data_IF_724790930813
#
_entry.id   IF_724790930813
#
_cell.length_a   1.000
_cell.length_b   1.000
_cell.length_c   1.000
_cell.angle_alpha   90.00
_cell.angle_beta   90.00
_cell.angle_gamma   90.00
#
_symmetry.space_group_name_H-M   'P 1'
#
loop_
_entity.id
_entity.type
_entity.pdbx_description
1 polymer ?
#
# COMPACT_ATOMS: atom_id res chain seq x y z
N UNK A 1 17.67 18.19 -9.83
CA UNK A 1 16.81 17.60 -9.99
C UNK A 1 16.44 16.17 -10.10
N UNK A 2 16.97 15.47 -10.01
CA UNK A 2 16.31 13.92 -9.92
C UNK A 2 17.43 13.72 -8.74
N UNK A 3 18.39 13.92 -7.77
CA UNK A 3 18.61 13.74 -6.60
C UNK A 3 17.72 13.91 -5.93
N UNK A 4 17.21 15.48 -5.98
CA UNK A 4 16.46 15.67 -4.75
C UNK A 4 15.10 15.03 -4.71
N UNK A 5 14.61 14.64 -6.02
CA UNK A 5 13.49 13.58 -5.90
C UNK A 5 13.10 12.76 -6.17
N UNK A 6 14.61 11.77 -6.26
CA UNK A 6 14.34 10.39 -5.71
C UNK A 6 14.82 10.56 -4.27
N UNK A 7 15.61 11.43 -3.49
CA UNK A 7 15.56 11.53 -2.19
C UNK A 7 13.90 11.48 -1.07
N UNK A 8 13.19 12.93 -1.90
CA UNK A 8 11.99 12.74 -1.25
C UNK A 8 10.86 11.53 -1.40
N UNK A 9 10.94 11.04 -2.43
CA UNK A 9 10.53 9.64 -2.71
C UNK A 9 10.52 8.48 -2.18
N UNK A 10 11.90 8.16 -1.53
CA UNK A 10 12.67 7.34 -0.37
C UNK A 10 11.96 7.51 1.01
N UNK A 11 12.18 9.15 1.21
CA UNK A 11 11.54 10.01 2.50
C UNK A 11 10.27 9.40 2.83
N UNK A 12 9.22 9.55 1.48
CA UNK A 12 7.67 9.17 1.52
C UNK A 12 7.77 7.63 1.71
N UNK A 13 8.28 6.74 1.60
CA UNK A 13 8.18 5.70 1.76
C UNK A 13 8.54 5.18 2.91
N UNK A 14 9.50 5.86 3.26
CA UNK A 14 9.95 5.53 4.63
C UNK A 14 8.91 5.61 5.41
N UNK A 15 8.38 7.40 5.81
CA UNK A 15 6.98 7.69 6.67
C UNK A 15 6.56 6.72 6.39
N UNK A 16 5.49 6.15 4.90
CA UNK A 16 4.67 5.33 5.33
C UNK A 16 4.80 4.17 5.59
N UNK A 17 6.21 3.50 5.68
CA UNK A 17 6.79 2.36 6.60
C UNK A 17 6.45 2.73 7.87
N UNK A 18 6.94 4.06 8.86
CA UNK A 18 7.32 4.18 10.05
C UNK A 18 5.83 4.44 10.54
N UNK A 19 4.70 4.85 9.79
CA UNK A 19 3.41 5.09 10.24
C UNK A 19 2.85 3.62 10.60
N UNK A 20 3.26 2.84 9.20
CA UNK A 20 2.73 1.66 9.26
C UNK A 20 2.82 0.98 10.31
N UNK A 21 4.12 0.80 10.42
CA UNK A 21 4.82 -0.27 11.92
C UNK A 21 4.52 0.70 12.93
N UNK A 22 4.35 1.82 13.36
CA UNK A 22 3.52 2.16 14.67
C UNK A 22 2.01 1.99 14.79
N UNK A 23 1.53 2.26 13.61
CA UNK A 23 0.04 1.53 13.34
C UNK A 23 -0.20 -0.28 14.00
N UNK A 24 0.69 -0.73 12.91
CA UNK A 24 0.65 -2.40 13.71
C UNK A 24 1.39 -2.70 15.12
N UNK A 25 2.16 -2.07 15.48
CA UNK A 25 2.59 -2.33 16.91
C UNK A 25 1.93 -1.60 18.02
N UNK A 26 1.26 -0.74 17.97
CA UNK A 26 -0.14 -0.18 18.63
C UNK A 26 -0.89 -0.58 18.56
N UNK A 27 -1.78 -1.17 17.64
CA UNK A 27 -2.84 -1.85 17.04
C UNK A 27 -2.83 -3.27 17.38
N UNK A 28 -2.50 -4.33 18.58
CA UNK A 28 -2.07 -5.66 18.70
C UNK A 28 -3.86 -6.06 18.83
N UNK A 29 -4.70 -5.07 18.74
CA UNK A 29 -5.77 -6.19 19.40
C UNK A 29 -6.65 -6.86 18.09
N UNK A 30 -6.91 -8.06 18.82
CA UNK A 30 -7.90 -8.72 17.69
C UNK A 30 -9.10 -8.36 17.16
N UNK A 31 -9.10 -8.13 16.24
CA UNK A 31 -10.82 -7.98 15.41
C UNK A 31 -11.50 -8.80 14.67
N UNK A 32 -12.39 -9.59 15.17
CA UNK A 32 -13.40 -10.42 14.28
C UNK A 32 -13.77 -9.92 13.10
N UNK A 33 -13.35 -10.57 12.29
CA UNK A 33 -14.12 -10.40 10.90
C UNK A 33 -15.18 -11.28 10.80
N UNK A 34 -16.38 -10.92 10.48
CA UNK A 34 -17.66 -10.80 10.27
C UNK A 34 -17.63 -11.78 8.21
N UNK A 35 -17.52 -12.78 8.22
CA UNK A 35 -17.36 -13.01 6.97
C UNK A 35 -18.67 -13.15 5.76
N UNK A 36 -19.02 -13.15 4.81
CA UNK A 36 -20.19 -12.61 4.14
C UNK A 36 -20.92 -14.51 4.37
N UNK A 37 -20.09 -15.59 4.47
CA UNK A 37 -20.48 -16.83 4.57
C UNK A 37 -21.07 -16.38 6.20
N UNK A 38 -22.53 -17.01 6.55
CA UNK A 38 -22.83 -17.19 7.52
C UNK A 38 -21.92 -18.31 8.89
N UNK A 39 -21.40 -17.75 9.95
CA UNK A 39 -20.49 -18.39 11.09
C UNK A 39 -19.23 -19.03 10.58
N UNK A 40 -19.17 -17.83 9.38
CA UNK A 40 -17.34 -17.89 9.26
C UNK A 40 -16.93 -16.79 10.04
N UNK A 41 -16.16 -16.97 10.96
CA UNK A 41 -15.56 -15.61 11.62
C UNK A 41 -14.11 -15.85 11.62
N UNK A 42 -13.45 -14.99 11.18
CA UNK A 42 -11.67 -14.83 11.35
C UNK A 42 -11.48 -14.13 12.71
N UNK A 43 -10.59 -14.66 13.32
CA UNK A 43 -9.97 -13.65 14.70
C UNK A 43 -8.69 -12.61 13.71
N UNK A 44 -8.10 -11.20 13.29
CA UNK A 44 -7.26 -11.17 12.86
C UNK A 44 -7.22 -10.28 13.74
N UNK A 45 -5.32 -9.87 13.74
CA UNK A 45 -4.72 -8.61 14.56
C UNK A 45 -5.13 -7.57 13.35
N UNK A 46 -5.35 -6.49 13.83
CA UNK A 46 -5.36 -5.05 13.47
C UNK A 46 -4.38 -4.48 13.11
N UNK A 47 -3.30 -4.80 13.29
CA UNK A 47 -1.89 -5.07 12.61
C UNK A 47 -1.62 -5.91 11.08
N UNK A 48 -2.45 -6.68 11.13
CA UNK A 48 -1.98 -7.67 9.85
C UNK A 48 -2.97 -7.06 8.86
N UNK A 49 -4.44 -6.19 9.38
CA UNK A 49 -5.27 -5.80 8.25
C UNK A 49 -4.66 -4.03 7.75
N UNK A 50 -3.87 -3.81 8.86
CA UNK A 50 -3.27 -3.08 7.91
C UNK A 50 -1.66 -2.67 7.08
N UNK A 51 -1.22 -4.08 7.12
CA UNK A 51 -0.02 -4.21 6.43
C UNK A 51 -1.02 -4.93 5.14
N UNK A 52 -2.06 -5.89 5.07
CA UNK A 52 -2.85 -6.09 4.17
C UNK A 52 -3.22 -4.94 3.32
N UNK A 53 -3.84 -3.91 4.18
CA UNK A 53 -4.35 -2.58 3.06
C UNK A 53 -2.90 -1.75 2.55
N UNK A 54 -1.85 -2.17 3.12
CA UNK A 54 -0.95 -1.40 2.63
C UNK A 54 -0.32 -2.27 1.16
N UNK A 55 -0.01 -3.08 1.37
CA UNK A 55 0.23 -3.97 0.66
C UNK A 55 -0.94 -3.72 -0.90
N UNK A 56 -1.77 -4.06 -0.40
CA UNK A 56 -3.08 -3.78 -1.65
C UNK A 56 -2.73 -2.52 -2.13
N UNK A 57 -2.53 -1.69 -1.57
CA UNK A 57 -2.42 -0.11 -1.84
C UNK A 57 -0.85 0.26 -2.73
N UNK A 58 0.47 -0.26 -1.98
CA UNK A 58 1.27 -0.66 -2.88
C UNK A 58 0.79 -1.25 -4.20
N UNK A 59 0.00 -2.19 -4.32
CA UNK A 59 -0.09 -2.94 -5.71
C UNK A 59 -0.93 -2.24 -6.23
N UNK A 60 -1.74 -1.59 -6.14
CA UNK A 60 -2.74 -0.79 -6.79
C UNK A 60 -2.13 0.49 -7.16
N UNK A 61 -1.28 1.40 -6.01
CA UNK A 61 -0.29 2.51 -6.50
C UNK A 61 0.96 1.53 -7.87
N UNK A 62 1.52 0.31 -7.79
CA UNK A 62 2.20 -0.15 -8.60
C UNK A 62 1.35 -0.55 -10.31
N UNK A 63 0.21 -0.84 -10.08
CA UNK A 63 -0.28 -1.00 -11.38
C UNK A 63 -0.46 0.34 -12.17
N UNK A 64 -1.21 1.23 -11.59
CA UNK A 64 -2.11 2.42 -12.06
C UNK A 64 -0.45 2.95 -12.23
N UNK A 65 0.92 3.26 -11.79
CA UNK A 65 2.44 3.93 -11.81
C UNK A 65 2.71 3.06 -13.03
N UNK A 66 2.23 1.68 -13.08
CA UNK A 66 2.64 0.96 -14.29
C UNK A 66 1.84 1.18 -15.70
N UNK A 67 0.58 0.95 -15.66
CA UNK A 67 -0.01 1.51 -16.81
C UNK A 67 -0.14 2.96 -17.12
N UNK A 68 0.29 3.96 -16.50
CA UNK A 68 0.25 5.75 -16.80
C UNK A 68 1.73 5.44 -17.43
N UNK A 69 2.84 5.26 -16.90
CA UNK A 69 3.95 4.52 -17.73
C UNK A 69 4.29 3.97 -19.34
N UNK A 70 3.25 2.47 -19.28
CA UNK A 70 2.70 2.42 -20.50
C UNK A 70 2.38 2.85 -21.46
N UNK A 71 1.08 3.44 -20.96
CA UNK A 71 0.34 4.47 -21.87
C UNK A 71 0.98 5.61 -22.44
N UNK A 72 2.39 6.22 -21.50
CA UNK A 72 3.01 7.18 -22.22
C UNK A 72 3.76 6.59 -23.17
N UNK A 73 4.55 5.81 -22.86
CA UNK A 73 5.18 4.93 -24.14
C UNK A 73 4.69 4.40 -24.97
N UNK A 74 3.46 4.37 -25.30
CA UNK A 74 2.49 4.15 -26.34
C UNK A 74 1.80 5.28 -26.91
N UNK A 75 1.35 6.15 -26.30
CA UNK A 75 0.97 7.69 -26.90
C UNK A 75 2.18 8.71 -27.00
N UNK A 76 3.57 8.66 -26.27
CA UNK A 76 4.53 9.37 -26.19
C UNK A 76 5.28 8.48 -27.98
N UNK A 77 4.25 9.35 -29.01
CA UNK A 77 5.04 9.93 -30.34
C UNK A 77 6.06 10.37 -30.22
N UNK A 78 7.19 9.68 -30.83
CA UNK A 78 8.79 10.24 -31.60
C UNK A 78 8.36 11.09 -32.77
N UNK A 79 7.59 12.53 -32.33
CA UNK A 79 7.64 13.39 -33.47
C UNK A 79 9.05 13.91 -33.09
#
# INVERSE_FOLDING_TARGET
>A
MRTLYRALLILVLLAIFLAAFFFVTANTQMVTLDMLIQGWRWQVSLGVLAVGLLAVGLLAGLLIGLGFKGLRGLFGSRS
#
